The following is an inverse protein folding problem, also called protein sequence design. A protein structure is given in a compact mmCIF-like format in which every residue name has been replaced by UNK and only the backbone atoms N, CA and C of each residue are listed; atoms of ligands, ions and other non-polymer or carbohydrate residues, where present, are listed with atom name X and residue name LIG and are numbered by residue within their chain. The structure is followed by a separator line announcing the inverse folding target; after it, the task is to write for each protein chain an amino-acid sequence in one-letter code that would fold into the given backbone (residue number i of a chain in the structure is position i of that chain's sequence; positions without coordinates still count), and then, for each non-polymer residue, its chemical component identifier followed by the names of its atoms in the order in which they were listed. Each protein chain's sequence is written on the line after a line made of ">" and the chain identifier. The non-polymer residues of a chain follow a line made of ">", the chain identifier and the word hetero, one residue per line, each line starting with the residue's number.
data_IF_459199700719
#
_entry.id   IF_459199700719
#
_cell.length_a   1.000
_cell.length_b   1.000
_cell.length_c   1.000
_cell.angle_alpha   90.00
_cell.angle_beta   90.00
_cell.angle_gamma   90.00
#
_symmetry.space_group_name_H-M   'P 1'
#
loop_
_entity.id
_entity.type
_entity.pdbx_description
1 polymer ?
#
# COMPACT_ATOMS: atom_id res chain seq x y z
N UNK A 1 -71.97 -56.54 -7.27
CA UNK A 1 -71.36 -56.51 -7.88
C UNK A 1 -70.97 -55.23 -8.13
N UNK A 2 -69.41 -54.82 -8.43
CA UNK A 2 -68.71 -53.97 -9.27
C UNK A 2 -69.15 -52.13 -9.49
N UNK A 3 -68.85 -51.52 -9.25
CA UNK A 3 -67.22 -50.72 -9.11
C UNK A 3 -66.57 -49.74 -8.84
N UNK A 4 -66.16 -49.06 -8.52
CA UNK A 4 -65.14 -48.27 -8.70
C UNK A 4 -65.41 -47.11 -9.55
N UNK A 5 -65.16 -45.79 -9.95
CA UNK A 5 -63.88 -44.75 -9.09
C UNK A 5 -64.69 -43.17 -8.37
N UNK A 6 -63.66 -43.07 -7.65
CA UNK A 6 -62.48 -41.94 -7.28
C UNK A 6 -62.66 -40.88 -8.10
N UNK A 7 -62.63 -39.60 -7.18
CA UNK A 7 -62.28 -38.52 -8.37
C UNK A 7 -62.54 -37.36 -6.69
N UNK A 8 -61.57 -37.68 -6.33
CA UNK A 8 -61.22 -36.33 -5.01
C UNK A 8 -59.83 -36.53 -4.25
N UNK A 9 -58.89 -36.29 -4.87
CA UNK A 9 -57.66 -36.32 -4.24
C UNK A 9 -56.64 -35.48 -5.49
N UNK A 10 -56.79 -34.55 -6.34
CA UNK A 10 -56.15 -33.73 -6.97
C UNK A 10 -56.04 -32.41 -6.54
N UNK A 11 -56.51 -31.77 -5.18
CA UNK A 11 -56.15 -30.41 -5.07
C UNK A 11 -55.03 -30.36 -3.76
N UNK A 12 -54.71 -31.17 -2.95
CA UNK A 12 -53.82 -31.17 -2.20
C UNK A 12 -52.48 -31.56 -2.26
N UNK A 13 -51.87 -32.60 -3.54
CA UNK A 13 -50.86 -32.38 -3.87
C UNK A 13 -50.07 -31.17 -4.82
N UNK A 14 -50.57 -30.82 -5.56
CA UNK A 14 -50.27 -29.50 -6.15
C UNK A 14 -49.45 -27.97 -5.25
N UNK A 15 -50.59 -28.13 -4.08
CA UNK A 15 -49.83 -26.88 -2.67
C UNK A 15 -48.77 -27.52 -2.22
N UNK A 16 -48.84 -28.77 -2.02
CA UNK A 16 -47.27 -29.39 -1.16
C UNK A 16 -46.48 -29.39 -2.06
N UNK A 17 -46.02 -29.45 -3.18
CA UNK A 17 -45.07 -29.27 -4.50
C UNK A 17 -45.13 -27.83 -4.66
N UNK A 18 -46.00 -26.62 -4.95
CA UNK A 18 -45.25 -25.51 -4.78
C UNK A 18 -45.08 -24.92 -3.32
N UNK A 19 -45.41 -25.31 -2.14
CA UNK A 19 -44.71 -24.69 -1.18
C UNK A 19 -43.07 -25.36 -0.89
N UNK A 20 -43.00 -26.62 -1.06
CA UNK A 20 -42.11 -27.59 -1.75
C UNK A 20 -40.69 -26.56 -2.56
N UNK A 21 -41.11 -26.16 -3.52
CA UNK A 21 -40.74 -25.74 -5.08
C UNK A 21 -40.15 -24.24 -4.27
N UNK A 22 -41.11 -23.63 -3.58
CA UNK A 22 -41.19 -22.05 -2.67
C UNK A 22 -40.09 -22.35 -1.88
N UNK A 23 -40.18 -23.34 -0.67
CA UNK A 23 -38.87 -23.56 0.06
C UNK A 23 -37.51 -23.60 -0.85
N UNK A 24 -37.57 -24.55 -1.43
CA UNK A 24 -36.46 -24.74 -2.45
C UNK A 24 -35.89 -23.48 -3.11
N UNK A 25 -36.47 -22.72 -3.50
CA UNK A 25 -36.11 -21.55 -4.43
C UNK A 25 -35.91 -20.01 -3.13
N UNK A 26 -36.22 -20.39 -1.85
CA UNK A 26 -36.22 -19.69 -0.29
C UNK A 26 -34.41 -20.02 -0.18
N UNK A 27 -34.28 -21.42 0.00
CA UNK A 27 -33.11 -21.94 0.01
C UNK A 27 -31.73 -21.34 -0.85
N UNK A 28 -32.27 -21.38 -2.12
CA UNK A 28 -31.56 -20.55 -3.15
C UNK A 28 -31.20 -19.30 -3.34
N UNK A 29 -31.92 -18.93 -2.81
CA UNK A 29 -31.94 -17.46 -2.66
C UNK A 29 -31.34 -16.60 -1.33
N UNK A 30 -31.40 -17.32 -0.12
CA UNK A 30 -30.53 -17.24 1.12
C UNK A 30 -28.91 -17.95 0.89
N UNK A 31 -28.68 -18.46 0.04
CA UNK A 31 -27.43 -19.36 -0.12
C UNK A 31 -26.84 -18.11 -1.24
N UNK A 32 -27.50 -17.57 -2.03
CA UNK A 32 -27.25 -16.52 -3.20
C UNK A 32 -26.90 -15.18 -2.39
N UNK A 33 -27.65 -14.78 -1.46
CA UNK A 33 -27.45 -13.78 -0.56
C UNK A 33 -26.09 -14.06 0.33
N UNK A 34 -26.16 -15.25 1.00
CA UNK A 34 -25.12 -15.36 1.83
C UNK A 34 -23.82 -15.16 1.01
N UNK A 35 -23.45 -15.72 0.05
CA UNK A 35 -22.69 -15.83 -0.87
C UNK A 35 -22.49 -14.22 -1.48
N UNK A 36 -23.42 -13.86 -1.51
CA UNK A 36 -22.82 -11.90 -2.19
C UNK A 36 -22.08 -11.67 -1.08
N UNK A 37 -23.46 -11.75 0.19
CA UNK A 37 -22.55 -10.75 1.17
C UNK A 37 -21.65 -11.01 1.57
N UNK A 38 -20.92 -12.48 1.90
CA UNK A 38 -19.81 -12.72 2.34
C UNK A 38 -18.32 -12.52 1.24
N UNK A 39 -18.62 -12.72 -0.09
CA UNK A 39 -17.48 -12.90 -0.96
C UNK A 39 -17.75 -11.63 -2.36
N UNK A 40 -18.96 -11.09 -2.41
CA UNK A 40 -18.77 -10.12 -3.52
C UNK A 40 -19.02 -8.57 -2.58
N UNK A 41 -19.78 -8.18 -1.54
CA UNK A 41 -20.42 -7.11 -1.38
C UNK A 41 -19.03 -6.63 -0.40
N UNK A 42 -18.09 -6.26 -1.07
CA UNK A 42 -17.45 -5.78 0.20
C UNK A 42 -17.51 -4.50 1.10
N UNK A 43 -17.36 -4.45 2.63
CA UNK A 43 -17.83 -3.80 3.05
C UNK A 43 -16.61 -2.71 3.02
N UNK A 44 -16.53 -1.40 3.44
CA UNK A 44 -15.66 -0.72 3.16
C UNK A 44 -14.77 -0.82 4.50
N UNK A 45 -13.46 -1.14 3.75
CA UNK A 45 -12.44 -1.63 5.12
C UNK A 45 -11.10 -0.30 4.98
N UNK A 46 -11.58 0.56 5.79
CA UNK A 46 -10.77 1.83 6.08
C UNK A 46 -11.67 3.34 5.36
N UNK A 47 -11.92 3.17 6.73
CA UNK A 47 -13.07 4.72 6.79
C UNK A 47 -12.58 6.25 7.35
N UNK A 48 -11.50 5.33 8.39
CA UNK A 48 -11.01 6.67 8.67
C UNK A 48 -10.84 8.37 8.78
N UNK A 49 -11.37 9.20 9.34
CA UNK A 49 -12.09 10.63 8.94
C UNK A 49 -10.06 11.44 8.66
N UNK A 50 -9.08 10.99 9.11
CA UNK A 50 -7.89 11.67 9.29
C UNK A 50 -7.08 10.81 8.14
N UNK A 51 -7.60 10.70 7.00
CA UNK A 51 -7.21 9.84 5.61
C UNK A 51 -5.76 10.55 4.50
N UNK A 52 -5.22 9.95 4.65
CA UNK A 52 -4.29 10.06 3.30
C UNK A 52 -3.63 11.37 3.42
N UNK A 53 -3.25 12.43 2.38
CA UNK A 53 -3.06 13.27 2.52
C UNK A 53 -2.84 14.18 3.90
N UNK A 54 -4.27 14.43 4.59
CA UNK A 54 -4.06 15.06 5.49
C UNK A 54 -3.17 14.65 6.77
N UNK A 55 -3.12 13.12 6.86
CA UNK A 55 -2.03 13.00 8.38
C UNK A 55 -0.73 14.01 7.68
N UNK A 56 -0.53 13.38 6.21
CA UNK A 56 1.20 14.07 6.16
C UNK A 56 1.26 15.77 6.13
N UNK A 57 -0.01 16.20 6.10
CA UNK A 57 -0.02 17.31 5.89
C UNK A 57 0.09 17.98 7.81
N UNK A 58 -0.93 17.25 8.72
CA UNK A 58 -0.44 17.32 10.19
C UNK A 58 0.48 16.96 10.57
N UNK A 59 1.28 16.01 9.66
CA UNK A 59 3.07 16.02 10.72
C UNK A 59 3.55 16.97 10.06
N UNK A 60 3.70 17.36 8.51
CA UNK A 60 4.37 18.46 8.18
C UNK A 60 4.08 20.01 9.06
N UNK A 61 3.21 20.05 9.11
CA UNK A 61 2.15 21.62 9.91
C UNK A 61 2.19 21.67 11.20
N UNK A 62 2.58 20.58 11.69
CA UNK A 62 2.62 20.06 13.62
C UNK A 62 3.73 21.11 13.84
N UNK A 63 4.28 20.07 15.20
CA UNK A 63 5.18 20.58 15.68
C UNK A 63 6.42 20.22 15.04
N UNK A 64 7.46 20.90 15.23
CA UNK A 64 8.78 20.98 14.81
C UNK A 64 9.22 19.35 14.76
N UNK A 65 9.07 18.50 15.64
CA UNK A 65 9.70 17.23 15.62
C UNK A 65 9.29 16.16 15.02
N UNK A 66 8.04 16.65 14.90
CA UNK A 66 7.04 15.57 14.35
C UNK A 66 7.37 15.12 12.92
N UNK A 67 7.85 15.64 12.06
CA UNK A 67 8.68 15.15 10.80
C UNK A 67 9.87 14.55 11.24
N UNK A 68 10.41 14.95 12.01
CA UNK A 68 11.45 13.76 12.46
C UNK A 68 11.28 12.67 13.10
N UNK A 69 10.68 12.64 13.66
CA UNK A 69 9.87 11.75 14.66
C UNK A 69 8.91 10.20 13.68
N UNK A 70 8.14 10.93 12.68
CA UNK A 70 7.60 10.36 11.25
C UNK A 70 8.23 9.96 10.05
N UNK A 71 9.14 10.61 9.95
CA UNK A 71 9.90 10.38 8.31
C UNK A 71 11.91 10.56 8.93
N UNK A 72 12.16 10.02 9.52
CA UNK A 72 13.41 10.51 10.28
C UNK A 72 14.19 11.34 9.44
N UNK A 73 13.39 12.60 9.13
CA UNK A 73 14.34 13.63 8.40
C UNK A 73 13.41 15.55 8.94
N UNK A 74 14.17 16.02 8.89
CA UNK A 74 13.23 17.26 9.18
C UNK A 74 12.60 17.56 8.08
N UNK A 75 11.76 18.88 8.68
CA UNK A 75 10.84 19.42 7.70
C UNK A 75 11.12 19.78 6.34
N UNK A 76 12.19 20.43 6.94
CA UNK A 76 12.67 21.49 5.65
C UNK A 76 13.44 19.89 4.59
N UNK A 77 14.16 19.15 4.47
CA UNK A 77 15.01 18.25 4.10
C UNK A 77 13.75 17.18 3.42
N UNK A 78 12.46 17.04 4.12
CA UNK A 78 11.62 15.96 3.67
C UNK A 78 10.75 16.79 2.36
N UNK A 79 11.05 18.28 2.26
CA UNK A 79 9.92 19.04 1.27
C UNK A 79 11.12 19.14 0.15
N UNK A 80 12.59 19.54 0.79
CA UNK A 80 13.14 19.36 -0.50
C UNK A 80 13.60 18.06 -1.30
N UNK A 81 13.73 16.78 -0.58
CA UNK A 81 13.41 15.49 -1.10
C UNK A 81 12.19 15.44 -2.11
N UNK A 82 10.91 15.47 -1.40
CA UNK A 82 9.98 15.58 -2.39
C UNK A 82 10.08 16.70 -3.43
N UNK A 83 10.11 17.99 -3.80
CA UNK A 83 10.85 18.77 -4.55
C UNK A 83 11.52 18.32 -5.73
N UNK A 84 12.82 17.51 -5.39
CA UNK A 84 14.03 16.92 -5.97
C UNK A 84 13.20 15.90 -6.84
N UNK A 85 12.57 14.63 -6.11
CA UNK A 85 11.88 13.32 -6.65
C UNK A 85 10.84 13.99 -7.85
N UNK A 86 10.49 15.14 -7.82
CA UNK A 86 9.55 15.91 -8.43
C UNK A 86 9.96 16.36 -9.95
N UNK A 87 11.08 17.26 -9.81
CA UNK A 87 11.51 17.66 -10.78
C UNK A 87 13.12 16.97 -11.67
N UNK A 88 13.51 15.82 -10.53
CA UNK A 88 14.74 15.54 -11.49
C UNK A 88 14.58 14.22 -11.61
N UNK A 89 13.79 13.32 -10.76
CA UNK A 89 13.21 11.82 -11.43
C UNK A 89 12.71 11.65 -11.88
N UNK A 90 11.60 12.57 -11.81
CA UNK A 90 10.12 12.63 -12.81
C UNK A 90 8.97 11.54 -11.81
N UNK A 91 8.92 11.39 -10.53
CA UNK A 91 7.90 11.19 -9.64
C UNK A 91 6.43 11.49 -10.19
N UNK A 92 6.10 10.45 -11.03
CA UNK A 92 4.89 10.63 -11.98
C UNK A 92 3.42 11.34 -10.91
N UNK A 93 2.99 12.02 -10.92
CA UNK A 93 1.72 12.80 -10.13
C UNK A 93 1.00 11.77 -10.50
N UNK A 94 -0.09 10.83 -9.56
CA UNK A 94 -1.01 9.79 -10.33
C UNK A 94 -2.57 10.65 -9.55
N UNK A 95 -3.61 10.35 -10.71
CA UNK A 95 -4.67 11.06 -10.36
C UNK A 95 -5.24 10.69 -8.93
N UNK A 96 -4.88 9.34 -8.19
CA UNK A 96 -5.18 9.13 -6.90
C UNK A 96 -4.62 9.32 -5.64
N UNK A 97 -3.81 9.70 -5.90
CA UNK A 97 -2.54 9.95 -4.73
C UNK A 97 -1.30 11.06 -4.88
N UNK A 98 -1.08 11.82 -4.06
CA UNK A 98 -0.37 12.73 -4.30
C UNK A 98 1.31 12.18 -4.11
N UNK A 99 1.95 13.00 -4.32
CA UNK A 99 3.78 12.51 -4.54
C UNK A 99 3.95 12.58 -3.20
N UNK A 100 3.58 14.18 -2.43
CA UNK A 100 4.34 14.00 -0.91
C UNK A 100 3.82 12.73 0.19
N UNK A 101 2.46 12.38 -0.36
CA UNK A 101 1.95 11.25 0.07
C UNK A 101 2.52 9.69 -0.20
N UNK A 102 2.86 9.59 -1.18
CA UNK A 102 3.90 8.75 -1.82
C UNK A 102 5.10 8.51 -0.72
N UNK A 103 6.13 9.86 -1.06
CA UNK A 103 6.78 9.87 -0.21
C UNK A 103 6.96 9.50 1.40
N UNK A 104 6.14 9.72 1.85
CA UNK A 104 6.05 9.89 3.28
C UNK A 104 5.45 8.40 3.42
N UNK A 105 4.66 8.11 2.93
CA UNK A 105 4.33 6.57 3.15
C UNK A 105 5.89 5.50 3.09
N UNK A 106 6.80 5.94 2.15
CA UNK A 106 7.59 5.28 1.55
C UNK A 106 8.88 5.09 2.65
N UNK A 107 8.59 6.81 3.26
CA UNK A 107 9.99 6.88 4.36
C UNK A 107 9.30 6.28 5.83
N UNK A 108 7.99 6.22 6.01
CA UNK A 108 7.09 5.68 7.43
C UNK A 108 7.44 4.13 7.06
N UNK A 109 7.50 3.53 5.90
CA UNK A 109 7.80 2.57 5.82
C UNK A 109 9.25 1.72 6.48
N UNK A 110 10.40 2.83 5.83
CA UNK A 110 11.79 2.34 6.17
C UNK A 110 12.10 2.91 7.54
N UNK A 111 11.76 4.30 7.87
CA UNK A 111 12.14 4.88 9.15
C UNK A 111 11.78 4.45 10.39
N UNK A 112 10.07 3.76 10.21
CA UNK A 112 9.63 3.16 11.61
C UNK A 112 9.58 1.63 11.37
N UNK A 113 9.82 1.16 10.02
CA UNK A 113 10.19 -0.24 10.24
C UNK A 113 8.24 -0.52 10.05
N UNK A 114 7.78 0.29 9.90
CA UNK A 114 6.13 -0.28 9.62
C UNK A 114 5.94 -1.04 8.66
N UNK A 115 5.17 -2.36 8.76
CA UNK A 115 5.10 -3.68 8.00
C UNK A 115 3.63 -2.96 7.24
N UNK A 116 3.44 -3.47 5.61
CA UNK A 116 2.14 -2.74 4.84
C UNK A 116 1.02 -3.43 5.01
N UNK A 117 0.49 -3.87 6.34
CA UNK A 117 -0.84 -3.90 6.89
C UNK A 117 -1.19 -2.41 7.71
N UNK A 118 -0.13 -1.86 8.50
CA UNK A 118 -0.20 -0.71 9.41
C UNK A 118 0.21 0.19 8.68
N UNK A 119 0.93 0.40 7.44
CA UNK A 119 0.78 1.57 6.28
C UNK A 119 -0.42 1.90 5.51
N UNK A 120 -0.84 0.56 5.11
CA UNK A 120 -2.84 0.26 4.79
C UNK A 120 -3.40 1.22 5.72
N UNK A 121 -3.43 1.41 6.87
CA UNK A 121 -4.42 1.26 8.11
C UNK A 121 -3.98 3.06 8.03
N UNK A 122 -2.49 3.40 7.95
CA UNK A 122 -2.47 4.66 8.37
C UNK A 122 -2.96 5.81 6.98
N UNK A 123 -2.85 5.40 5.97
CA UNK A 123 -3.02 5.82 4.96
C UNK A 123 -3.78 5.49 3.84
N UNK A 124 -4.91 4.79 4.21
CA UNK A 124 -6.45 4.46 3.87
C UNK A 124 -6.02 3.74 2.41
N UNK A 125 -5.12 3.38 2.16
CA UNK A 125 -4.86 2.27 0.47
C UNK A 125 -4.86 0.80 0.77
N UNK A 126 -5.04 0.64 -0.26
CA UNK A 126 -5.14 -0.79 -0.17
C UNK A 126 -3.63 -1.90 -0.61
N UNK A 127 -2.95 -2.56 0.60
CA UNK A 127 -1.72 -3.52 0.07
C UNK A 127 -0.71 -3.09 -1.18
N UNK A 128 -1.87 -3.22 -1.92
CA UNK A 128 -1.59 -3.67 -3.84
C UNK A 128 -1.04 -2.14 -3.91
N UNK A 129 -1.50 -1.09 -3.52
CA UNK A 129 -1.00 0.48 -3.76
C UNK A 129 -0.13 0.78 -2.82
N UNK A 130 -0.32 0.79 -1.72
CA UNK A 130 0.86 0.63 -0.98
C UNK A 130 2.20 -0.17 -1.31
N UNK A 131 2.02 -1.45 -1.99
CA UNK A 131 3.81 -1.98 -2.07
C UNK A 131 4.23 -1.24 -3.68
N UNK A 132 3.05 -1.33 -4.67
CA UNK A 132 3.49 -0.48 -6.06
C UNK A 132 3.85 0.94 -5.48
N UNK A 133 3.38 1.67 -4.02
CA UNK A 133 4.11 3.43 -4.43
C UNK A 133 5.14 2.75 -3.87
N UNK A 134 5.80 2.04 -2.94
CA UNK A 134 6.95 1.42 -2.83
C UNK A 134 7.97 1.27 -3.56
N UNK A 135 7.48 0.31 -4.14
CA UNK A 135 8.53 -0.14 -5.05
C UNK A 135 9.22 1.05 -6.47
N UNK A 136 7.80 2.00 -6.84
CA UNK A 136 8.07 3.07 -7.24
C UNK A 136 8.69 4.05 -7.10
N UNK A 137 8.65 4.65 -5.69
CA UNK A 137 9.75 5.36 -4.97
C UNK A 137 11.07 4.70 -4.69
N UNK A 138 11.20 3.60 -4.42
CA UNK A 138 12.63 2.96 -4.53
C UNK A 138 13.27 2.60 -5.58
N UNK A 139 12.89 3.04 -6.43
CA UNK A 139 13.76 3.16 -7.86
C UNK A 139 13.87 4.51 -7.87
N UNK A 140 12.98 5.51 -7.75
CA UNK A 140 13.32 6.51 -8.17
C UNK A 140 14.19 7.36 -7.08
N UNK A 141 14.23 6.71 -6.25
CA UNK A 141 15.69 7.24 -4.27
C UNK A 141 16.92 6.37 -4.97
N UNK A 142 16.70 4.92 -5.19
CA UNK A 142 17.57 4.31 -6.15
C UNK A 142 18.93 5.22 -6.80
N UNK A 143 18.24 5.54 -8.47
CA UNK A 143 18.39 6.71 -9.00
C UNK A 143 19.35 7.83 -8.81
N UNK A 144 18.68 8.42 -7.56
CA UNK A 144 19.21 9.39 -6.75
C UNK A 144 20.84 9.05 -5.94
N UNK A 145 20.38 7.75 -5.28
CA UNK A 145 21.29 7.44 -4.73
C UNK A 145 22.65 7.74 -5.54
N UNK A 146 22.60 6.54 -6.74
CA UNK A 146 23.69 6.85 -8.00
C UNK A 146 24.12 7.90 -7.92
N UNK A 147 23.81 8.96 -8.45
CA UNK A 147 24.71 10.53 -8.61
C UNK A 147 24.59 11.46 -7.22
N UNK A 148 24.16 10.96 -6.14
CA UNK A 148 24.55 11.52 -4.93
C UNK A 148 25.84 10.58 -4.23
N UNK A 149 26.16 9.75 -4.47
CA UNK A 149 26.75 8.84 -3.57
C UNK A 149 28.46 8.76 -4.40
N UNK A 150 28.56 9.48 -6.08
CA UNK A 150 29.26 9.23 -6.76
C UNK A 150 30.64 9.92 -5.89
N UNK A 151 31.67 9.02 -5.90
CA UNK A 151 32.70 9.69 -5.37
C UNK A 151 33.70 10.81 -6.20
N UNK A 152 34.34 12.02 -5.62
CA UNK A 152 34.51 13.32 -6.14
C UNK A 152 35.67 12.59 -6.99
N UNK A 153 36.02 11.77 -6.69
CA UNK A 153 37.39 10.93 -7.71
C UNK A 153 36.81 9.70 -8.12
N UNK A 154 35.83 9.61 -9.50
CA UNK A 154 35.10 8.33 -9.85
C UNK A 154 36.37 7.41 -10.60
N UNK A 155 37.48 7.75 -10.48
CA UNK A 155 38.97 7.15 -11.39
C UNK A 155 39.52 6.61 -10.18
N UNK A 156 39.47 6.95 -8.37
CA UNK A 156 40.57 6.90 -7.59
C UNK A 156 41.31 7.05 -7.45
N UNK A 157 42.22 7.91 -8.55
CA UNK A 157 43.34 7.93 -9.18
C UNK A 157 44.04 8.82 -7.99
N UNK A 158 43.43 9.88 -6.68
CA UNK A 158 43.87 10.37 -5.64
C UNK A 158 43.33 9.53 -4.60
N UNK A 159 44.61 9.17 -3.95
CA UNK A 159 44.61 8.53 -2.53
C UNK A 159 44.11 9.61 -1.54
N UNK A 160 43.12 9.82 -1.14
CA UNK A 160 43.47 11.02 0.31
C UNK A 160 44.51 10.46 1.16
N UNK A 161 45.14 12.07 1.59
CA UNK A 161 45.64 12.18 2.82
C UNK A 161 45.45 11.42 3.44
N UNK A 162 44.36 10.88 4.13
CA UNK A 162 44.18 10.29 5.68
C UNK A 162 44.64 8.95 5.29
N UNK A 163 44.79 8.35 4.09
CA UNK A 163 44.56 7.26 3.91
C UNK A 163 46.40 6.83 3.72
N UNK A 164 46.66 7.75 2.87
CA UNK A 164 48.02 7.71 2.15
C UNK A 164 49.35 7.66 3.02
N UNK A 165 49.10 7.90 4.63
CA UNK A 165 50.21 7.86 5.65
C UNK A 165 50.08 7.03 6.77
N UNK A 166 48.59 6.31 6.33
CA UNK A 166 48.41 4.87 7.44
C UNK A 166 48.39 4.00 6.91
N UNK A 167 49.57 2.93 7.73
CA UNK A 167 50.24 2.03 7.69
C UNK A 167 49.04 0.86 7.56
N UNK A 168 47.74 0.74 8.20
CA UNK A 168 47.17 -0.03 8.27
C UNK A 168 46.50 -0.79 6.82
N UNK A 169 46.32 0.50 5.97
CA UNK A 169 45.66 0.58 4.28
C UNK A 169 47.23 0.03 3.48
N UNK A 170 48.22 0.40 3.91
CA UNK A 170 49.14 -0.25 3.17
C UNK A 170 48.89 -1.26 1.72
N UNK A 171 48.33 -2.04 2.27
CA UNK A 171 48.19 -3.37 1.53
C UNK A 171 46.73 -3.52 0.44
N UNK A 172 45.92 -2.71 1.02
CA UNK A 172 44.43 -2.24 -0.20
C UNK A 172 44.86 -1.13 -1.26
N UNK A 173 46.14 -0.11 -0.46
CA UNK A 173 46.38 0.68 -1.90
C UNK A 173 47.77 0.39 -3.04
N UNK A 174 47.71 -0.99 -2.96
CA UNK A 174 48.50 -1.56 -4.02
C UNK A 174 47.83 -2.66 -5.29
N UNK A 175 46.82 -2.44 -4.75
CA UNK A 175 45.96 -3.41 -5.85
C UNK A 175 45.28 -2.19 -7.34
N UNK A 176 45.57 -1.58 -7.17
CA UNK A 176 45.19 0.11 -8.16
C UNK A 176 46.51 -0.22 -8.70
#
# INVERSE_FOLDING_TARGET
>A
MASHDSDDDCEHDDIVDDLNFLQVMQIGVRLYVDHFLKHIYKVPCRTSSHTRYVFVIEVVKGYKDRCHQQFRMEKHVFLKLCKLLSESYCLKRAKNISLVETVAMFLITLGLGLGNRMVQERFQHSGETVSRWFSIVLDDVCRMAVDFLKPSDPTFRRVPTKIKDDNHYGHILKIV
#
